data_IF_436246869854
#
_entry.id   IF_436246869854
#
_cell.length_a   1.000
_cell.length_b   1.000
_cell.length_c   1.000
_cell.angle_alpha   90.00
_cell.angle_beta   90.00
_cell.angle_gamma   90.00
#
_symmetry.space_group_name_H-M   'P 1'
#
loop_
_entity.id
_entity.type
_entity.pdbx_description
1 polymer ?
#
# COMPACT_ATOMS: atom_id res chain seq x y z
N UNK A 1 1.04 47.04 -12.99
CA UNK A 1 1.07 45.91 -14.27
C UNK A 1 1.93 44.78 -13.09
N UNK A 2 1.31 43.86 -12.61
CA UNK A 2 1.88 43.04 -11.57
C UNK A 2 2.07 41.33 -12.22
N UNK A 3 3.02 41.07 -12.49
CA UNK A 3 3.27 39.77 -13.12
C UNK A 3 3.02 38.79 -11.63
N UNK A 4 1.93 37.67 -11.97
CA UNK A 4 1.72 36.68 -10.88
C UNK A 4 2.77 35.68 -11.43
N UNK A 5 3.86 35.46 -10.97
CA UNK A 5 4.56 33.82 -10.94
C UNK A 5 3.69 32.65 -10.24
N UNK A 6 2.92 32.30 -11.00
CA UNK A 6 2.75 30.97 -10.72
C UNK A 6 3.63 29.61 -10.65
N UNK A 7 4.12 29.41 -9.26
CA UNK A 7 4.89 28.54 -9.34
C UNK A 7 4.20 27.12 -9.27
N UNK A 8 4.08 26.05 -9.96
CA UNK A 8 3.85 24.85 -10.75
C UNK A 8 4.67 23.75 -9.62
N UNK A 9 4.32 23.24 -8.69
CA UNK A 9 4.81 22.24 -7.31
C UNK A 9 5.22 21.11 -7.76
N UNK A 10 6.46 20.25 -8.53
CA UNK A 10 7.21 20.13 -8.96
C UNK A 10 7.98 18.41 -8.34
N UNK A 11 7.28 18.42 -6.99
CA UNK A 11 7.49 17.55 -6.06
C UNK A 11 6.34 16.39 -6.01
N UNK A 12 5.38 15.82 -7.08
CA UNK A 12 4.89 15.00 -7.15
C UNK A 12 5.42 13.54 -7.69
N UNK A 13 6.41 14.50 -8.67
CA UNK A 13 6.45 13.36 -10.08
C UNK A 13 8.18 12.20 -9.05
N UNK A 14 8.71 12.61 -8.26
CA UNK A 14 9.61 11.92 -7.47
C UNK A 14 9.09 10.45 -6.54
N UNK A 15 8.08 11.01 -6.19
CA UNK A 15 7.23 9.88 -5.46
C UNK A 15 6.69 8.85 -5.66
N UNK A 16 6.50 9.18 -7.29
CA UNK A 16 5.84 8.07 -8.30
C UNK A 16 6.81 7.10 -8.89
N UNK A 17 7.97 7.74 -9.37
CA UNK A 17 9.35 6.89 -9.85
C UNK A 17 9.90 6.18 -8.89
N UNK A 18 9.88 7.12 -7.96
CA UNK A 18 10.92 6.05 -6.31
C UNK A 18 9.77 4.61 -6.40
N UNK A 19 8.64 4.74 -6.44
CA UNK A 19 7.79 3.27 -5.28
C UNK A 19 8.06 2.16 -6.79
N UNK A 20 7.99 2.79 -8.10
CA UNK A 20 7.81 1.82 -9.11
C UNK A 20 9.44 1.75 -9.15
N UNK A 21 10.25 1.46 -8.70
CA UNK A 21 11.71 1.35 -8.76
C UNK A 21 11.94 0.33 -7.88
N UNK A 22 10.26 0.29 -6.80
CA UNK A 22 10.89 -1.14 -5.78
C UNK A 22 10.24 -2.15 -5.58
N UNK A 23 9.84 -2.71 -7.32
CA UNK A 23 8.49 -3.12 -7.67
C UNK A 23 8.72 -4.30 -9.04
N UNK A 24 9.96 -3.00 -9.78
CA UNK A 24 10.21 -3.69 -11.11
C UNK A 24 11.22 -4.77 -11.55
N UNK A 25 10.28 -6.32 -10.90
CA UNK A 25 11.33 -7.52 -11.67
C UNK A 25 10.50 -7.93 -12.42
N UNK A 26 11.45 -7.79 -13.66
CA UNK A 26 10.69 -8.14 -15.18
C UNK A 26 10.53 -9.39 -15.17
N UNK A 27 9.24 -9.70 -15.28
CA UNK A 27 8.46 -10.92 -16.13
C UNK A 27 8.72 -12.59 -15.64
N UNK A 28 7.91 -12.72 -14.90
CA UNK A 28 6.56 -14.22 -15.21
C UNK A 28 6.20 -14.34 -14.04
N UNK A 29 4.77 -14.84 -14.65
CA UNK A 29 3.92 -15.17 -12.95
C UNK A 29 3.95 -16.07 -12.40
N UNK A 30 5.62 -16.07 -11.40
CA UNK A 30 5.98 -16.84 -10.41
C UNK A 30 5.29 -16.43 -9.59
N UNK A 31 4.92 -17.57 -8.62
CA UNK A 31 4.45 -17.78 -7.39
C UNK A 31 5.13 -16.98 -6.49
N UNK A 32 4.47 -16.26 -5.71
CA UNK A 32 5.34 -15.18 -4.18
C UNK A 32 6.62 -15.83 -3.62
N UNK A 33 7.75 -16.13 -3.77
CA UNK A 33 8.71 -16.65 -2.83
C UNK A 33 8.13 -16.65 -1.65
N UNK A 34 7.65 -17.80 -0.94
CA UNK A 34 6.68 -18.13 0.53
C UNK A 34 7.94 -18.33 1.49
N UNK A 35 9.48 -17.78 1.15
CA UNK A 35 10.15 -18.61 2.30
C UNK A 35 10.23 -17.38 3.37
N UNK A 36 10.61 -18.13 4.42
CA UNK A 36 10.77 -16.87 5.75
C UNK A 36 11.70 -15.66 5.41
N UNK A 37 11.47 -14.31 5.75
CA UNK A 37 11.98 -13.65 5.28
C UNK A 37 12.83 -13.02 6.45
N UNK A 38 14.51 -12.48 5.95
CA UNK A 38 15.16 -12.34 7.26
C UNK A 38 15.21 -10.79 8.13
N UNK A 39 15.78 -10.13 8.86
CA UNK A 39 15.53 -8.97 9.64
C UNK A 39 15.90 -8.13 8.68
N UNK A 40 15.18 -7.03 8.32
CA UNK A 40 14.29 -5.60 7.78
C UNK A 40 15.67 -4.51 8.21
N UNK A 41 14.71 -3.26 7.27
CA UNK A 41 15.76 -2.40 8.26
C UNK A 41 14.96 -2.09 9.00
N UNK A 42 13.86 -2.13 9.64
CA UNK A 42 13.61 -1.96 10.77
C UNK A 42 14.79 -2.35 12.27
N UNK A 43 14.49 -3.71 12.26
CA UNK A 43 15.77 -4.28 12.49
C UNK A 43 16.99 -3.70 12.44
N UNK A 44 17.52 -3.37 11.65
CA UNK A 44 19.31 -2.96 11.18
C UNK A 44 19.06 -1.44 11.74
N UNK A 45 18.19 -0.49 11.66
CA UNK A 45 18.26 0.86 11.65
C UNK A 45 18.56 1.93 10.13
N UNK A 46 18.36 2.80 10.13
CA UNK A 46 18.65 3.58 9.02
C UNK A 46 19.44 5.23 9.74
N UNK A 47 20.15 5.81 8.57
CA UNK A 47 20.45 6.59 9.15
C UNK A 47 19.65 8.16 8.91
N UNK A 48 18.52 8.08 8.31
CA UNK A 48 18.08 8.92 7.78
C UNK A 48 16.30 8.50 8.18
N UNK A 49 15.90 7.40 8.90
CA UNK A 49 14.23 7.55 9.50
C UNK A 49 14.50 6.60 10.90
N UNK A 50 13.59 7.06 11.58
CA UNK A 50 13.26 5.61 13.02
C UNK A 50 11.97 5.28 12.60
N UNK A 51 12.00 3.78 13.29
CA UNK A 51 11.09 2.89 13.18
C UNK A 51 9.86 2.77 13.98
N UNK A 52 8.90 2.39 14.24
CA UNK A 52 8.16 2.19 14.79
C UNK A 52 7.42 0.77 14.77
N UNK A 53 6.86 0.12 15.59
CA UNK A 53 6.24 -1.13 14.79
C UNK A 53 4.53 -1.39 16.18
N UNK A 54 3.94 -1.49 15.60
CA UNK A 54 2.62 -1.85 16.46
C UNK A 54 1.69 -2.92 15.97
N UNK A 55 1.18 -3.78 16.63
CA UNK A 55 -0.28 -4.42 16.48
C UNK A 55 -1.36 -4.47 16.17
N UNK A 56 -2.31 -4.81 15.71
CA UNK A 56 -3.29 -4.87 15.43
C UNK A 56 -4.18 -6.46 15.06
N UNK A 57 -5.74 -6.92 15.91
CA UNK A 57 -5.80 -7.46 15.60
C UNK A 57 -7.57 -7.05 14.77
N UNK A 58 -7.79 -8.52 14.40
CA UNK A 58 -9.07 -7.76 13.25
C UNK A 58 -10.31 -7.96 14.57
N UNK A 59 -11.60 -7.77 14.23
CA UNK A 59 -12.90 -7.44 15.47
C UNK A 59 -12.91 -9.06 15.66
N UNK A 60 -12.76 -9.85 14.75
CA UNK A 60 -13.12 -11.07 14.46
C UNK A 60 -11.83 -11.89 15.49
N UNK A 61 -10.97 -11.79 15.43
CA UNK A 61 -9.64 -12.19 16.34
C UNK A 61 -8.94 -13.10 14.88
N UNK A 62 -9.29 -13.49 13.71
CA UNK A 62 -8.56 -14.43 12.93
C UNK A 62 -7.39 -13.76 12.05
N UNK A 63 -7.29 -12.23 12.36
CA UNK A 63 -6.44 -11.82 11.23
C UNK A 63 -5.33 -10.43 12.39
N UNK A 64 -4.01 -11.24 12.03
CA UNK A 64 -3.43 -10.50 12.76
C UNK A 64 -2.21 -9.32 12.35
N UNK A 65 -2.15 -8.34 12.05
CA UNK A 65 -1.52 -7.29 11.82
C UNK A 65 -0.54 -6.81 12.08
N UNK A 66 0.71 -6.56 11.53
CA UNK A 66 2.12 -5.83 11.90
C UNK A 66 2.13 -4.36 11.17
N UNK A 67 1.88 -3.15 11.50
CA UNK A 67 2.55 -2.17 11.02
C UNK A 67 3.56 -1.58 11.18
N UNK A 68 4.59 -1.24 10.49
CA UNK A 68 5.76 -0.39 10.61
C UNK A 68 5.23 1.14 10.21
N UNK A 69 6.01 1.99 10.86
CA UNK A 69 5.92 3.26 10.87
C UNK A 69 7.81 4.02 10.74
N UNK A 70 7.68 4.23 9.62
CA UNK A 70 8.85 4.67 9.50
C UNK A 70 8.77 6.42 9.21
N UNK A 71 9.39 7.22 10.09
CA UNK A 71 9.29 8.84 10.35
C UNK A 71 10.55 9.15 9.88
N UNK A 72 10.72 10.48 8.94
CA UNK A 72 11.66 10.88 8.56
C UNK A 72 13.13 12.12 9.97
N UNK A 73 13.97 11.22 10.00
CA UNK A 73 14.98 11.96 11.02
C UNK A 73 14.74 13.91 10.70
N UNK A 74 14.14 14.45 10.05
CA UNK A 74 14.35 15.71 9.39
C UNK A 74 12.68 16.72 9.96
N UNK A 75 12.58 17.37 10.67
CA UNK A 75 11.55 18.31 10.90
C UNK A 75 10.11 18.27 9.73
N UNK A 76 9.25 17.96 10.36
CA UNK A 76 7.65 18.09 9.31
C UNK A 76 7.71 19.34 8.84
N UNK A 77 7.48 19.61 7.42
CA UNK A 77 6.82 21.05 6.50
C UNK A 77 5.79 21.61 7.66
N UNK A 78 5.89 23.21 7.25
CA UNK A 78 4.56 23.62 8.06
C UNK A 78 3.85 23.14 7.88
N UNK A 79 3.03 22.39 6.70
CA UNK A 79 1.63 21.82 6.77
C UNK A 79 1.67 20.19 7.07
N UNK A 80 2.83 19.58 7.24
CA UNK A 80 2.94 18.43 8.37
C UNK A 80 3.56 17.53 7.05
N UNK A 81 4.24 16.45 7.42
CA UNK A 81 4.69 15.07 6.79
C UNK A 81 3.88 14.75 5.76
N UNK A 82 3.71 14.49 4.23
CA UNK A 82 3.24 13.93 3.75
C UNK A 82 3.26 12.47 4.12
N UNK A 83 2.30 11.33 3.53
CA UNK A 83 2.23 9.90 4.54
C UNK A 83 1.97 9.14 3.38
N UNK A 84 2.43 7.78 3.22
CA UNK A 84 2.54 6.68 2.55
C UNK A 84 2.01 5.18 3.08
N UNK A 85 0.80 4.93 2.80
CA UNK A 85 0.36 3.96 3.42
C UNK A 85 0.81 2.73 2.00
N UNK A 86 0.99 1.73 2.88
CA UNK A 86 1.70 0.69 1.92
C UNK A 86 0.79 -0.37 2.08
N UNK A 87 0.32 -1.16 1.37
CA UNK A 87 -0.27 -2.82 1.58
C UNK A 87 1.02 -3.76 1.36
N UNK A 88 0.58 -5.14 1.95
CA UNK A 88 1.59 -5.93 2.29
C UNK A 88 3.23 -5.53 2.52
N UNK A 89 2.89 -4.95 3.81
CA UNK A 89 3.79 -4.31 4.31
C UNK A 89 4.99 -5.28 4.75
N UNK A 90 5.05 -6.64 4.76
CA UNK A 90 5.97 -7.34 5.24
C UNK A 90 6.96 -7.31 3.93
N UNK A 91 6.17 -7.47 2.97
CA UNK A 91 7.44 -7.62 1.77
C UNK A 91 7.98 -6.38 1.20
N UNK A 92 6.86 -4.90 1.54
CA UNK A 92 7.41 -3.72 1.60
C UNK A 92 8.96 -3.28 2.54
N UNK A 93 8.67 -3.98 4.04
CA UNK A 93 9.92 -3.92 4.58
C UNK A 93 11.14 -4.56 4.12
N UNK A 94 10.97 -5.93 3.68
CA UNK A 94 11.77 -6.55 3.01
C UNK A 94 12.75 -6.22 2.18
N UNK A 95 11.98 -5.01 0.99
CA UNK A 95 12.43 -4.10 -0.09
C UNK A 95 13.27 -3.02 0.09
N UNK A 96 12.87 -2.36 1.34
CA UNK A 96 13.07 -1.17 1.93
C UNK A 96 14.48 -0.81 1.99
N UNK A 97 15.49 -0.23 1.84
CA UNK A 97 16.77 0.00 1.97
C UNK A 97 17.19 1.42 2.79
N UNK A 98 18.21 0.95 2.96
CA UNK A 98 18.98 2.44 3.29
C UNK A 98 19.47 3.54 2.56
N UNK A 99 19.25 2.83 1.63
CA UNK A 99 20.19 4.30 0.10
C UNK A 99 18.46 4.26 -0.58
N UNK A 100 17.00 3.89 0.00
CA UNK A 100 16.67 4.18 -1.27
C UNK A 100 15.73 5.40 -0.14
N UNK A 101 16.16 5.02 1.60
CA UNK A 101 15.33 6.05 2.36
C UNK A 101 16.00 7.73 2.33
N UNK A 102 17.44 7.47 1.84
CA UNK A 102 18.42 8.40 2.00
C UNK A 102 17.92 8.99 0.22
N UNK A 103 17.44 8.70 -0.72
CA UNK A 103 16.98 9.45 -1.83
C UNK A 103 15.37 10.35 -0.80
N UNK A 104 15.08 9.39 -0.72
CA UNK A 104 13.53 10.01 0.03
C UNK A 104 13.99 11.12 1.04
N UNK A 105 14.79 11.22 1.52
CA UNK A 105 15.06 12.23 2.68
C UNK A 105 15.98 13.35 1.84
N UNK A 106 16.17 13.21 0.88
CA UNK A 106 16.96 14.24 0.09
C UNK A 106 15.64 15.45 -0.57
N UNK A 107 14.65 15.05 -0.60
CA UNK A 107 13.79 15.78 -1.04
C UNK A 107 12.38 16.44 0.19
N UNK A 108 11.04 15.81 0.07
CA UNK A 108 10.15 16.71 0.63
C UNK A 108 9.92 14.80 1.41
N UNK A 109 10.68 13.89 2.62
CA UNK A 109 10.55 12.85 2.91
C UNK A 109 8.87 12.23 3.49
N UNK A 110 8.31 11.46 3.07
CA UNK A 110 7.09 11.06 3.42
C UNK A 110 7.56 10.24 4.73
N UNK A 111 6.69 10.49 5.82
CA UNK A 111 6.41 9.34 6.80
C UNK A 111 5.65 8.11 5.77
N UNK A 112 6.62 6.35 6.13
CA UNK A 112 6.10 5.28 5.69
C UNK A 112 5.59 4.49 6.52
N UNK A 113 4.60 4.09 6.01
CA UNK A 113 3.23 3.23 7.37
C UNK A 113 3.50 1.94 6.13
N UNK A 114 3.69 0.84 6.14
CA UNK A 114 3.93 -0.56 6.28
C UNK A 114 2.59 -1.42 6.61
N UNK A 115 1.93 -1.66 6.11
CA UNK A 115 0.50 -2.43 6.91
C UNK A 115 0.69 -4.16 6.20
N UNK A 116 1.07 -4.41 7.41
CA UNK A 116 1.30 -6.39 6.95
C UNK A 116 0.69 -7.46 8.08
N UNK A 117 1.28 -8.12 8.24
CA UNK A 117 0.43 -9.05 9.14
C UNK A 117 1.95 -10.10 9.97
N UNK A 118 1.39 -10.54 11.15
CA UNK A 118 2.27 -11.10 11.76
C UNK A 118 2.91 -12.58 11.69
N UNK A 119 3.62 -12.75 10.71
CA UNK A 119 3.84 -13.45 10.02
C UNK A 119 5.16 -13.56 9.62
N UNK A 120 6.36 -14.66 9.19
CA UNK A 120 7.91 -14.43 8.85
C UNK A 120 7.51 -14.42 7.42
N UNK A 121 6.43 -14.72 6.80
CA UNK A 121 6.29 -14.60 5.33
C UNK A 121 6.48 -13.61 4.85
N UNK A 122 6.61 -13.19 3.53
CA UNK A 122 6.61 -12.03 2.58
C UNK A 122 5.01 -11.72 2.27
N UNK A 123 4.30 -12.74 2.48
CA UNK A 123 2.49 -12.42 2.57
C UNK A 123 1.66 -13.48 3.19
N UNK A 124 0.99 -13.56 4.02
CA UNK A 124 -0.42 -14.03 4.58
C UNK A 124 -1.28 -13.95 3.52
N UNK A 125 -1.27 -14.88 2.55
CA UNK A 125 -1.92 -15.34 1.14
C UNK A 125 -3.50 -15.36 1.68
N UNK A 126 -3.48 -15.83 2.33
CA UNK A 126 -5.70 -16.14 3.26
C UNK A 126 -5.74 -15.04 3.62
N UNK A 127 -4.91 -14.45 4.78
CA UNK A 127 -5.51 -13.05 5.19
C UNK A 127 -5.66 -11.61 4.43
N UNK A 128 -4.57 -11.48 2.89
CA UNK A 128 -4.64 -10.78 2.53
C UNK A 128 -5.57 -10.96 1.28
N UNK A 129 -6.26 -12.40 0.73
CA UNK A 129 -7.42 -12.80 0.05
C UNK A 129 -8.17 -11.93 0.61
N UNK A 130 -8.60 -12.63 1.71
CA UNK A 130 -10.24 -11.78 2.48
C UNK A 130 -9.81 -10.34 2.58
N UNK A 131 -8.54 -9.13 3.05
CA UNK A 131 -8.77 -8.30 3.38
C UNK A 131 -8.53 -7.04 2.11
N UNK A 132 -8.15 -7.88 1.54
CA UNK A 132 -8.28 -6.79 -0.11
C UNK A 132 -9.39 -7.22 -1.11
N UNK A 133 -9.83 -8.02 -1.19
CA UNK A 133 -10.84 -8.38 -2.16
C UNK A 133 -12.25 -8.04 -1.55
N UNK A 134 -13.08 -7.77 -2.63
CA UNK A 134 -14.45 -7.18 -1.99
C UNK A 134 -15.36 -8.81 -2.63
N UNK A 135 -16.30 -9.12 -2.11
CA UNK A 135 -17.11 -10.24 -2.48
C UNK A 135 -17.35 -10.97 -3.59
N UNK A 136 -16.11 -12.02 -4.01
CA UNK A 136 -16.57 -12.34 -5.31
C UNK A 136 -17.64 -13.52 -5.48
N UNK A 137 -18.39 -13.14 -6.49
CA UNK A 137 -19.01 -14.32 -6.85
C UNK A 137 -17.86 -15.73 -7.28
N UNK A 138 -18.60 -16.97 -6.65
CA UNK A 138 -18.24 -17.90 -7.05
C UNK A 138 -17.70 -18.52 -8.27
N UNK A 139 -17.26 -18.40 -8.75
CA UNK A 139 -17.01 -18.70 -10.22
C UNK A 139 -17.01 -20.45 -10.37
N UNK A 140 -18.11 -20.87 -11.28
CA UNK A 140 -17.78 -22.55 -11.56
C UNK A 140 -16.68 -22.60 -11.74
N UNK A 141 -15.88 -24.30 -11.29
CA UNK A 141 -14.63 -24.64 -11.84
C UNK A 141 -14.69 -24.73 -13.38
N UNK A 142 -13.58 -24.25 -14.10
CA UNK A 142 -13.37 -24.29 -15.45
C UNK A 142 -13.27 -25.70 -15.63
N UNK A 143 -14.02 -26.24 -16.36
CA UNK A 143 -13.64 -28.03 -16.90
C UNK A 143 -12.26 -28.09 -17.30
N UNK A 144 -11.00 -28.86 -16.93
CA UNK A 144 -10.17 -29.33 -16.96
C UNK A 144 -8.69 -29.20 -16.03
N UNK A 145 -9.02 -28.20 -15.11
CA UNK A 145 -8.27 -27.60 -14.21
C UNK A 145 -8.92 -27.89 -12.36
N UNK A 146 -7.87 -28.34 -11.93
CA UNK A 146 -7.88 -28.84 -10.28
C UNK A 146 -8.29 -27.52 -9.82
N UNK A 147 -9.53 -27.52 -9.04
CA UNK A 147 -9.95 -26.24 -8.80
C UNK A 147 -8.98 -26.48 -7.26
N UNK A 148 -8.47 -25.37 -6.74
CA UNK A 148 -7.63 -24.94 -5.96
C UNK A 148 -8.96 -24.66 -4.95
N UNK A 149 -8.64 -24.79 -3.61
CA UNK A 149 -9.56 -24.77 -2.24
C UNK A 149 -9.56 -23.16 -2.40
N UNK A 150 -11.17 -23.30 -2.43
CA UNK A 150 -11.88 -21.67 -2.78
C UNK A 150 -11.30 -20.94 -1.23
N UNK A 151 -10.35 -19.90 -1.82
CA UNK A 151 -9.72 -18.51 -0.83
C UNK A 151 -10.82 -17.78 -0.27
N UNK A 152 -10.82 -17.62 1.22
CA UNK A 152 -12.71 -16.87 1.61
C UNK A 152 -11.95 -15.61 1.02
N UNK A 153 -12.59 -14.52 0.38
CA UNK A 153 -12.95 -13.27 -0.38
C UNK A 153 -14.37 -12.43 0.49
N UNK A 154 -13.80 -11.55 0.01
CA UNK A 154 -15.17 -10.52 0.57
C UNK A 154 -15.01 -9.72 1.87
N UNK A 155 -13.53 -9.28 2.55
CA UNK A 155 -13.59 -8.76 4.09
C UNK A 155 -12.93 -7.42 3.48
N UNK A 156 -12.83 -7.02 2.26
CA UNK A 156 -12.31 -5.47 2.00
C UNK A 156 -12.90 -4.35 2.69
N UNK A 157 -14.03 -4.51 2.83
CA UNK A 157 -14.97 -3.13 3.62
C UNK A 157 -14.71 -3.09 4.80
N UNK A 158 -14.13 -4.35 5.77
CA UNK A 158 -14.10 -4.77 7.24
C UNK A 158 -12.74 -4.27 7.30
N UNK A 159 -11.54 -4.34 6.63
CA UNK A 159 -10.33 -4.11 6.92
C UNK A 159 -10.48 -2.06 6.78
N UNK A 160 -11.00 -1.83 5.44
CA UNK A 160 -10.81 -0.72 5.17
C UNK A 160 -11.08 0.17 6.44
N UNK A 161 -12.45 -0.52 7.17
CA UNK A 161 -13.13 0.39 8.47
C UNK A 161 -11.59 0.37 9.52
N UNK A 162 -11.48 -1.24 9.74
CA UNK A 162 -10.30 -1.18 10.65
C UNK A 162 -9.23 -0.12 10.30
N UNK A 163 -8.48 -0.21 8.70
CA UNK A 163 -7.61 0.71 8.47
C UNK A 163 -7.93 2.22 8.90
N UNK A 164 -9.18 2.95 8.50
CA UNK A 164 -9.37 4.47 8.64
C UNK A 164 -10.08 4.59 9.67
N UNK A 165 -10.54 4.02 10.29
CA UNK A 165 -11.07 4.54 11.81
C UNK A 165 -9.44 3.73 13.10
N UNK A 166 -9.27 3.27 12.46
CA UNK A 166 -8.30 2.96 14.21
C UNK A 166 -6.77 2.73 13.61
N UNK A 167 -6.18 1.93 12.46
CA UNK A 167 -4.91 2.03 12.54
C UNK A 167 -4.45 3.45 11.61
N UNK A 168 -4.68 4.17 11.20
CA UNK A 168 -4.50 5.41 10.27
C UNK A 168 -4.46 6.67 11.60
N UNK A 169 -5.70 6.90 12.23
CA UNK A 169 -5.58 8.07 13.84
C UNK A 169 -4.82 7.28 14.35
N UNK A 170 -4.61 6.50 15.09
CA UNK A 170 -3.61 5.67 16.23
C UNK A 170 -2.24 5.77 15.45
N UNK A 171 -1.54 5.69 13.97
CA UNK A 171 -0.59 6.08 13.85
C UNK A 171 -0.01 7.50 13.65
N UNK A 172 -0.78 8.13 13.29
CA UNK A 172 -1.22 9.42 13.23
C UNK A 172 -0.94 10.44 14.46
N UNK A 173 -1.61 9.86 15.71
CA UNK A 173 -1.84 10.52 16.75
C UNK A 173 -0.55 11.75 17.28
N UNK A 174 0.78 11.30 17.18
CA UNK A 174 2.18 12.00 18.05
C UNK A 174 2.87 12.58 16.30
N UNK A 175 2.05 12.44 15.22
CA UNK A 175 2.43 12.80 13.64
C UNK A 175 1.84 14.39 13.85
N UNK A 176 2.87 15.33 12.95
CA UNK A 176 2.25 16.03 12.04
C UNK A 176 2.22 15.78 10.79
N UNK A 177 1.09 15.40 10.58
CA UNK A 177 0.61 14.95 8.96
C UNK A 177 -0.09 15.92 8.05
N UNK A 178 -0.12 16.21 6.75
CA UNK A 178 -0.36 16.50 5.64
C UNK A 178 -1.75 16.04 5.08
N UNK A 179 -3.01 15.96 5.96
CA UNK A 179 -4.45 15.36 5.13
C UNK A 179 -4.08 15.60 3.97
N UNK A 180 -4.02 16.59 3.15
CA UNK A 180 -3.80 16.64 1.78
C UNK A 180 -3.14 15.83 0.79
N UNK A 181 -1.85 15.22 1.92
CA UNK A 181 -0.61 14.39 0.89
C UNK A 181 -0.96 13.33 1.50
N UNK A 182 -2.31 12.71 2.04
CA UNK A 182 -2.38 11.03 2.62
C UNK A 182 -2.43 10.28 1.55
N UNK A 183 -1.49 9.30 0.98
CA UNK A 183 -1.63 8.13 0.08
C UNK A 183 -1.50 6.73 -0.09
N UNK A 184 -1.98 6.37 -0.38
CA UNK A 184 -2.03 4.77 -0.52
C UNK A 184 -1.56 4.23 -1.90
N UNK A 185 -0.97 3.13 -1.54
CA UNK A 185 -0.16 2.21 -2.37
C UNK A 185 -0.31 0.39 -2.28
N UNK A 186 -0.51 -0.24 -3.07
CA UNK A 186 -0.65 -1.44 -3.37
C UNK A 186 -0.50 -2.02 -4.57
N UNK A 187 -0.02 -3.56 -4.65
CA UNK A 187 0.24 -4.56 -5.83
C UNK A 187 -0.59 -5.75 -5.43
N UNK A 188 -1.65 -6.02 -6.65
CA UNK A 188 -2.34 -7.03 -7.43
C UNK A 188 -3.35 -6.86 -6.76
N UNK A 189 -3.58 -8.11 -5.20
CA UNK A 189 -4.95 -7.90 -4.62
C UNK A 189 -4.76 -6.57 -4.09
N UNK A 190 -3.44 -5.71 -3.46
CA UNK A 190 -3.84 -4.64 -2.43
C UNK A 190 -3.95 -3.67 -3.44
N UNK A 191 -3.51 -3.69 -5.08
CA UNK A 191 -4.01 -3.14 -5.79
C UNK A 191 -5.89 -2.60 -6.04
N UNK A 192 -5.92 -3.99 -6.26
CA UNK A 192 -7.68 -3.83 -6.18
C UNK A 192 -8.12 -3.38 -5.09
N UNK A 193 -8.08 -3.43 -3.98
CA UNK A 193 -7.92 -2.82 -2.82
C UNK A 193 -7.94 -1.09 -3.06
N UNK A 194 -7.31 -0.94 -3.30
CA UNK A 194 -6.69 0.84 -3.00
C UNK A 194 -7.90 0.81 -4.57
N UNK A 195 -8.15 0.14 -5.88
CA UNK A 195 -9.19 1.00 -6.36
C UNK A 195 -10.49 0.87 -5.51
N UNK A 196 -10.95 -0.06 -5.08
CA UNK A 196 -12.01 -0.30 -4.50
C UNK A 196 -11.89 1.25 -2.96
N UNK A 197 -11.15 1.28 -2.72
CA UNK A 197 -10.78 2.38 -1.50
C UNK A 197 -10.91 3.78 -2.47
N UNK A 198 -10.50 3.55 -3.45
CA UNK A 198 -10.49 5.36 -4.35
C UNK A 198 -12.21 5.32 -5.09
N UNK A 199 -12.98 4.40 -5.02
CA UNK A 199 -14.14 4.45 -5.64
C UNK A 199 -15.15 4.66 -4.67
N UNK A 200 -14.81 4.30 -3.16
CA UNK A 200 -15.74 4.48 -2.20
C UNK A 200 -14.83 5.93 -1.03
N UNK A 201 -14.36 7.02 -1.96
CA UNK A 201 -14.07 8.26 -1.47
C UNK A 201 -13.50 8.29 0.12
N UNK A 202 -12.62 7.13 -0.02
CA UNK A 202 -12.05 7.02 1.84
C UNK A 202 -11.05 7.97 1.52
N UNK A 203 -10.29 8.21 3.01
CA UNK A 203 -9.29 9.00 3.99
C UNK A 203 -8.63 9.40 2.47
N UNK A 204 -7.89 8.82 2.00
CA UNK A 204 -6.81 9.26 1.00
C UNK A 204 -7.18 10.40 0.16
N UNK A 205 -5.98 11.22 -0.44
CA UNK A 205 -6.23 12.08 -1.27
C UNK A 205 -5.58 11.70 -2.68
N UNK A 206 -4.77 10.09 -2.71
CA UNK A 206 -3.77 9.61 -3.31
C UNK A 206 -3.81 8.36 -3.36
N UNK A 207 -4.13 7.87 -4.74
CA UNK A 207 -3.85 6.28 -4.46
C UNK A 207 -3.14 5.52 -5.76
N UNK A 208 -2.25 5.14 -5.13
CA UNK A 208 -1.27 4.36 -6.42
C UNK A 208 -2.17 2.83 -6.59
N UNK A 209 -2.36 2.33 -7.46
CA UNK A 209 -2.65 0.68 -7.57
C UNK A 209 -1.51 0.06 -8.71
N UNK A 210 -0.90 -0.71 -8.21
CA UNK A 210 -0.16 -1.18 -9.28
C UNK A 210 -0.50 -2.96 -9.53
N UNK A 211 -0.46 -2.83 -10.96
CA UNK A 211 -0.75 -4.41 -11.22
C UNK A 211 -2.26 -5.25 -10.91
N UNK A 212 -3.37 -3.97 -10.81
CA UNK A 212 -4.43 -4.44 -9.90
C UNK A 212 -4.87 -5.99 -10.27
N UNK A 213 -5.18 -7.40 -9.42
CA UNK A 213 -5.75 -8.35 -10.04
C UNK A 213 -6.89 -8.47 -9.96
N UNK A 214 -7.13 -7.94 -11.73
CA UNK A 214 -9.12 -7.70 -12.04
C UNK A 214 -9.30 -9.10 -12.36
N UNK A 215 -9.34 -9.97 -11.44
CA UNK A 215 -10.33 -11.29 -11.83
C UNK A 215 -11.48 -11.16 -12.32
N UNK A 216 -11.41 -12.10 -14.01
CA UNK A 216 -12.72 -12.49 -14.42
C UNK A 216 -13.86 -11.90 -14.01
N UNK A 217 -14.34 -11.53 -12.59
CA UNK A 217 -15.44 -10.63 -12.09
C UNK A 217 -15.63 -9.20 -12.77
N UNK A 218 -14.74 -8.48 -12.95
CA UNK A 218 -14.44 -7.59 -13.36
C UNK A 218 -14.32 -7.22 -15.15
N UNK A 219 -14.32 -8.37 -15.74
CA UNK A 219 -14.29 -8.69 -16.87
C UNK A 219 -15.12 -7.77 -17.93
N UNK A 220 -15.95 -6.34 -17.55
CA UNK A 220 -16.86 -6.34 -18.18
C UNK A 220 -16.64 -5.02 -18.57
N UNK A 221 -16.05 -3.73 -18.47
CA UNK A 221 -15.80 -2.75 -19.43
C UNK A 221 -14.52 -2.21 -19.07
N UNK A 222 -13.47 -2.70 -18.37
CA UNK A 222 -12.29 -2.20 -18.34
C UNK A 222 -11.33 -3.45 -19.55
N UNK A 223 -11.43 -4.41 -19.51
CA UNK A 223 -10.70 -4.91 -20.95
C UNK A 223 -9.63 -4.32 -22.01
N UNK A 224 -10.00 -3.21 -22.32
CA UNK A 224 -9.79 -2.55 -23.05
C UNK A 224 -8.36 -1.35 -22.74
N UNK A 225 -7.89 -1.53 -21.24
CA UNK A 225 -6.56 -0.71 -21.29
C UNK A 225 -5.27 -1.85 -20.93
N UNK A 226 -4.97 -2.58 -21.55
CA UNK A 226 -3.39 -3.65 -21.84
C UNK A 226 -2.55 -2.72 -20.60
N UNK A 227 -1.88 -3.36 -19.81
CA UNK A 227 -0.74 -3.20 -19.16
C UNK A 227 -0.86 -1.88 -18.75
N UNK A 228 -1.56 -1.57 -17.95
CA UNK A 228 -1.61 -0.36 -16.96
C UNK A 228 -0.56 -0.89 -15.77
N UNK A 229 1.06 0.04 -16.16
CA UNK A 229 1.63 0.40 -15.23
C UNK A 229 1.19 0.97 -14.04
N UNK A 230 1.66 1.58 -12.59
CA UNK A 230 1.08 1.57 -11.74
C UNK A 230 0.50 3.14 -11.92
N UNK A 231 -0.84 2.86 -11.91
CA UNK A 231 -1.91 4.51 -12.17
C UNK A 231 -1.98 5.36 -10.70
N UNK A 232 -2.10 6.45 -10.93
CA UNK A 232 -2.47 7.55 -9.92
C UNK A 232 -4.03 8.02 -10.25
N UNK A 233 -4.42 7.62 -9.30
CA UNK A 233 -5.68 8.29 -9.01
C UNK A 233 -5.39 9.40 -8.14
N UNK A 234 -6.45 10.88 -8.14
CA UNK A 234 -6.46 11.80 -7.28
C UNK A 234 -7.56 11.57 -6.64
N UNK A 235 -8.14 11.76 -5.11
CA UNK A 235 -8.99 12.07 -4.32
C UNK A 235 -10.40 12.71 -5.08
N UNK A 236 -11.44 12.45 -5.31
CA UNK A 236 -12.78 13.43 -5.68
C UNK A 236 -12.79 14.30 -4.42
N UNK A 237 -12.18 15.79 -4.87
CA UNK A 237 -12.60 16.61 -3.85
C UNK A 237 -14.22 16.85 -3.50
#
# INVERSE_FOLDING_TARGET
MSSGSITTGRTSGLLTLAIGALFYSSGSIARPDLQPLGPNIADKGSAFYHFTQRQYDSADGERHYRVWTAVPDKAPPAAGYPVLYMLDGNAVMDKLDDAFLQQLFAGSPPVIVAIGYQTALPFDTAARAWDYTPPLKTHEPRAGKPALPPRKTGGNDVFRQLLTETMVPQTEANLKIDPHQRAIWGHSYGGLFVLDAWRKASLFGIYYSASPSLGQALQSPLQASQSLDAVRFRGKS
#
